data_IF_785980492165
#
_entry.id   IF_785980492165
#
_cell.length_a   1.000
_cell.length_b   1.000
_cell.length_c   1.000
_cell.angle_alpha   90.00
_cell.angle_beta   90.00
_cell.angle_gamma   90.00
#
_symmetry.space_group_name_H-M   'P 1'
#
loop_
_entity.id
_entity.type
_entity.pdbx_description
1 polymer ?
#
# COMPACT_ATOMS: atom_id res chain seq x y z
N UNK A 1 -25.36 -42.26 41.93
CA UNK A 1 -25.30 -41.90 40.48
C UNK A 1 -25.43 -40.35 40.41
N UNK A 2 -24.05 -39.96 39.81
CA UNK A 2 -23.71 -38.82 39.97
C UNK A 2 -23.50 -37.79 38.90
N UNK A 3 -24.57 -37.19 38.63
CA UNK A 3 -24.77 -35.80 37.30
C UNK A 3 -23.88 -35.39 37.35
N UNK A 4 -22.99 -34.81 36.33
CA UNK A 4 -22.19 -34.11 35.99
C UNK A 4 -22.86 -33.55 35.06
N UNK A 5 -22.56 -31.82 35.50
CA UNK A 5 -23.46 -30.93 34.92
C UNK A 5 -22.30 -30.44 33.77
N UNK A 6 -21.89 -30.37 32.29
CA UNK A 6 -21.28 -29.84 31.60
C UNK A 6 -21.22 -28.12 31.96
N UNK A 7 -20.38 -27.66 32.19
CA UNK A 7 -20.07 -25.83 32.49
C UNK A 7 -20.07 -25.28 30.69
N UNK A 8 -20.91 -25.18 29.83
CA UNK A 8 -20.87 -24.51 29.21
C UNK A 8 -20.51 -22.78 29.52
N UNK A 9 -19.30 -22.88 29.02
CA UNK A 9 -18.36 -21.56 29.90
C UNK A 9 -18.90 -20.74 28.14
N UNK A 10 -19.85 -20.32 28.11
CA UNK A 10 -19.99 -19.15 27.09
C UNK A 10 -19.14 -17.75 27.58
N UNK A 11 -18.05 -18.10 25.89
CA UNK A 11 -17.07 -17.09 25.64
C UNK A 11 -18.06 -15.73 25.98
N UNK A 12 -18.15 -14.97 26.81
CA UNK A 12 -18.39 -13.62 26.41
C UNK A 12 -17.01 -13.29 25.77
N UNK A 13 -17.45 -12.40 24.33
CA UNK A 13 -16.43 -11.60 23.86
C UNK A 13 -16.63 -10.64 24.69
N UNK A 14 -15.28 -10.72 25.46
CA UNK A 14 -14.65 -9.75 26.38
C UNK A 14 -14.46 -8.15 25.36
N UNK A 15 -15.50 -7.42 25.86
CA UNK A 15 -15.20 -5.92 25.22
C UNK A 15 -13.28 -5.86 25.53
N UNK A 16 -12.86 -6.01 24.21
CA UNK A 16 -11.57 -5.75 24.32
C UNK A 16 -11.08 -4.02 24.86
N UNK A 17 -10.61 -4.11 25.89
CA UNK A 17 -10.18 -2.96 27.05
C UNK A 17 -10.52 -1.86 26.15
N UNK A 18 -11.57 -0.62 26.21
CA UNK A 18 -11.69 0.82 26.46
C UNK A 18 -10.39 1.56 25.72
N UNK A 19 -9.50 1.12 26.31
CA UNK A 19 -8.33 2.15 25.92
C UNK A 19 -7.69 1.82 25.57
N UNK A 20 -7.39 1.52 24.49
CA UNK A 20 -6.60 1.64 23.36
C UNK A 20 -7.09 2.06 22.39
N UNK A 21 -6.55 3.11 20.98
CA UNK A 21 -7.37 4.03 20.29
C UNK A 21 -7.24 3.22 18.90
N UNK A 22 -7.84 3.45 18.11
CA UNK A 22 -7.71 3.26 16.81
C UNK A 22 -6.21 3.44 16.07
N UNK A 23 -5.61 2.75 15.49
CA UNK A 23 -4.61 2.52 14.20
C UNK A 23 -4.84 2.53 12.61
N UNK A 24 -5.35 3.23 12.28
CA UNK A 24 -6.14 3.29 10.96
C UNK A 24 -4.63 2.80 9.67
N UNK A 25 -4.87 2.00 9.40
CA UNK A 25 -3.71 1.75 8.05
C UNK A 25 -4.58 1.59 6.41
N UNK A 26 -4.36 3.32 5.89
CA UNK A 26 -5.65 3.06 4.61
C UNK A 26 -4.48 3.07 3.48
N UNK A 27 -4.63 1.97 2.24
CA UNK A 27 -3.50 1.76 1.27
C UNK A 27 -4.72 2.33 -0.37
N UNK A 28 -3.67 2.74 -0.84
CA UNK A 28 -4.08 3.03 -2.30
C UNK A 28 -3.50 2.65 -3.27
N UNK A 29 -3.51 1.46 -4.58
CA UNK A 29 -2.96 1.51 -5.21
C UNK A 29 -3.81 1.09 -6.85
N UNK A 30 -2.97 2.05 -7.66
CA UNK A 30 -3.59 2.26 -9.06
C UNK A 30 -2.63 0.98 -9.84
N UNK A 31 -3.40 0.19 -10.80
CA UNK A 31 -3.03 -0.48 -11.75
C UNK A 31 -3.32 0.08 -12.83
N UNK A 32 -2.27 0.48 -13.59
CA UNK A 32 -2.48 1.21 -14.92
C UNK A 32 -3.00 -0.01 -15.90
N UNK A 33 -2.59 -1.46 -15.87
CA UNK A 33 -2.86 -2.43 -17.04
C UNK A 33 -4.22 -2.71 -16.68
N UNK A 34 -5.09 -2.51 -15.40
CA UNK A 34 -6.86 -2.86 -15.39
C UNK A 34 -7.39 -1.54 -15.49
N UNK A 35 -6.75 -0.38 -15.42
CA UNK A 35 -6.98 1.12 -15.11
C UNK A 35 -7.69 1.35 -14.07
N UNK A 36 -7.58 0.82 -13.35
CA UNK A 36 -8.29 0.79 -11.65
C UNK A 36 -7.51 1.12 -10.54
N UNK A 37 -8.24 1.94 -9.59
CA UNK A 37 -7.64 1.98 -7.84
C UNK A 37 -7.87 1.42 -7.68
N UNK A 38 -7.56 0.45 -6.55
CA UNK A 38 -7.85 -0.27 -5.30
C UNK A 38 -7.43 0.61 -3.93
N UNK A 39 -8.96 0.87 -3.16
CA UNK A 39 -8.57 1.73 -2.03
C UNK A 39 -8.85 0.31 -0.60
N UNK A 40 -7.71 0.12 0.16
CA UNK A 40 -8.36 -0.63 1.15
C UNK A 40 -8.28 -0.02 2.79
N UNK A 41 -8.98 0.04 3.80
CA UNK A 41 -8.81 0.56 5.04
C UNK A 41 -8.71 -0.39 5.72
N UNK A 42 -7.39 -0.58 6.90
CA UNK A 42 -7.81 -1.48 8.08
C UNK A 42 -7.45 -0.60 9.16
N UNK A 43 -8.66 -0.88 10.17
CA UNK A 43 -8.98 -0.29 11.31
C UNK A 43 -8.34 -1.17 12.45
N UNK A 44 -7.40 -0.64 12.68
CA UNK A 44 -6.67 -1.66 14.11
C UNK A 44 -6.64 -1.12 15.26
N UNK A 45 -6.94 -2.05 16.38
CA UNK A 45 -7.09 -1.96 17.51
C UNK A 45 -5.81 -2.95 18.29
N UNK A 46 -5.11 -1.95 19.10
CA UNK A 46 -3.50 -1.86 19.69
C UNK A 46 -2.32 -1.69 18.54
N UNK A 47 -2.73 -0.64 17.47
CA UNK A 47 -1.20 -0.30 16.94
C UNK A 47 -1.12 -0.65 15.80
N UNK A 48 -0.02 -0.86 14.77
CA UNK A 48 0.20 -1.45 13.39
C UNK A 48 -0.19 -3.35 13.66
N UNK A 49 0.09 -3.76 14.71
CA UNK A 49 0.57 -5.17 14.68
C UNK A 49 -1.08 -5.83 15.52
N UNK A 50 -1.98 -4.70 15.70
CA UNK A 50 -3.34 -5.46 16.26
C UNK A 50 -4.38 -6.07 15.75
N UNK A 51 -5.10 -5.83 16.14
CA UNK A 51 -6.48 -6.71 15.89
C UNK A 51 -7.19 -5.90 15.35
N UNK A 52 -7.84 -6.00 13.94
CA UNK A 52 -8.36 -5.56 12.56
C UNK A 52 -9.96 -5.33 13.48
N UNK A 53 -10.40 -4.10 13.42
CA UNK A 53 -11.84 -3.87 13.92
C UNK A 53 -12.73 -3.77 12.90
N UNK A 54 -14.50 -4.26 12.92
CA UNK A 54 -15.30 -3.94 12.07
C UNK A 54 -15.82 -2.99 12.59
N UNK A 55 -15.95 -1.61 11.84
CA UNK A 55 -16.52 -0.81 12.12
C UNK A 55 -18.23 -1.32 12.44
N UNK A 56 -18.88 -0.47 12.55
CA UNK A 56 -20.95 -0.30 13.12
C UNK A 56 -20.88 -0.28 11.70
N UNK A 57 -21.66 -1.04 11.42
CA UNK A 57 -22.85 -0.84 10.10
C UNK A 57 -23.53 0.26 10.09
N UNK A 58 -23.65 1.04 10.97
CA UNK A 58 -24.42 2.54 10.35
C UNK A 58 -23.24 3.68 10.70
N UNK A 59 -22.05 3.00 10.40
CA UNK A 59 -20.35 3.97 10.91
C UNK A 59 -19.87 3.34 9.75
N UNK A 60 -19.98 3.02 8.54
CA UNK A 60 -19.02 2.50 7.54
C UNK A 60 -17.54 3.38 7.35
N UNK A 61 -16.13 2.51 6.55
CA UNK A 61 -15.59 3.36 6.41
C UNK A 61 -15.98 4.29 4.96
N UNK A 62 -15.85 5.21 4.57
CA UNK A 62 -15.82 6.00 3.09
C UNK A 62 -14.57 6.12 2.54
N UNK A 63 -14.55 5.87 1.59
CA UNK A 63 -13.75 6.80 0.42
C UNK A 63 -14.58 7.62 -0.68
N UNK A 64 -13.97 8.76 -1.09
CA UNK A 64 -14.93 9.88 -1.63
C UNK A 64 -15.63 10.07 -1.74
N UNK A 65 -16.61 10.14 -0.78
CA UNK A 65 -18.32 10.38 -0.05
C UNK A 65 -18.75 8.77 -0.25
N UNK A 66 -18.02 7.56 -0.91
CA UNK A 66 -18.83 6.53 -1.34
C UNK A 66 -18.28 5.12 -0.16
N UNK A 67 -19.39 4.48 0.82
CA UNK A 67 -19.36 3.33 1.36
C UNK A 67 -18.05 2.59 0.98
N UNK A 68 -17.05 2.00 1.75
CA UNK A 68 -16.25 0.71 1.57
C UNK A 68 -16.99 -0.58 2.11
N UNK A 69 -17.00 -1.78 1.34
CA UNK A 69 -17.20 -2.60 1.45
C UNK A 69 -16.47 -3.97 2.07
N UNK A 70 -17.04 -4.77 3.19
CA UNK A 70 -16.59 -5.33 4.48
C UNK A 70 -15.94 -6.60 3.49
N UNK A 71 -14.50 -6.87 3.76
CA UNK A 71 -13.84 -8.14 2.87
C UNK A 71 -13.28 -8.62 3.87
N UNK A 72 -13.56 -10.29 3.89
CA UNK A 72 -13.29 -10.84 4.98
C UNK A 72 -12.13 -11.72 3.80
N UNK A 73 -10.68 -11.63 4.21
CA UNK A 73 -9.61 -12.32 4.31
C UNK A 73 -9.95 -13.78 4.85
N UNK A 74 -9.24 -15.07 4.13
CA UNK A 74 -8.78 -16.09 4.73
C UNK A 74 -8.38 -16.03 6.07
N UNK A 75 -8.64 -16.43 7.53
CA UNK A 75 -8.62 -16.57 9.12
C UNK A 75 -6.96 -15.76 9.15
N UNK A 76 -6.27 -15.04 8.48
CA UNK A 76 -4.62 -14.96 9.28
C UNK A 76 -4.87 -12.95 9.42
N UNK A 77 -5.47 -12.84 8.38
CA UNK A 77 -5.53 -10.85 8.49
C UNK A 77 -6.43 -10.31 9.12
N UNK A 78 -7.85 -11.18 9.39
CA UNK A 78 -8.91 -10.29 9.52
C UNK A 78 -9.91 -9.27 8.68
N UNK A 79 -10.87 -8.70 8.98
CA UNK A 79 -11.49 -8.15 8.14
C UNK A 79 -11.00 -6.85 7.80
N UNK A 80 -11.38 -6.00 6.57
CA UNK A 80 -10.82 -5.04 6.17
C UNK A 80 -12.08 -4.39 4.88
N UNK A 81 -11.65 -3.16 4.72
CA UNK A 81 -12.59 -2.20 3.44
C UNK A 81 -12.04 -2.58 2.23
N UNK A 82 -12.71 -2.72 1.37
CA UNK A 82 -12.44 -2.32 -0.23
C UNK A 82 -13.31 -1.81 -0.92
N UNK A 83 -12.66 -0.86 -1.17
CA UNK A 83 -13.17 -0.02 -2.93
C UNK A 83 -12.51 -0.61 -3.93
N UNK A 84 -13.01 -0.69 -5.00
CA UNK A 84 -12.47 -0.04 -6.26
C UNK A 84 -13.06 1.23 -7.44
N UNK A 85 -12.25 1.87 -7.27
CA UNK A 85 -12.60 2.71 -8.19
C UNK A 85 -12.49 2.75 -9.77
N UNK A 86 -12.99 3.25 -10.37
CA UNK A 86 -12.00 3.65 -12.02
C UNK A 86 -11.45 4.04 -12.33
N UNK A 87 -10.54 4.25 -13.17
CA UNK A 87 -9.37 4.92 -13.58
C UNK A 87 -8.62 5.21 -11.88
N UNK A 88 -7.62 6.16 -12.50
CA UNK A 88 -6.42 6.83 -11.52
C UNK A 88 -7.22 7.81 -10.94
N UNK A 89 -7.16 7.76 -9.91
CA UNK A 89 -7.47 9.05 -8.58
C UNK A 89 -6.86 9.29 -8.26
N UNK A 90 -6.37 10.62 -8.83
CA UNK A 90 -5.35 11.92 -7.77
C UNK A 90 -5.40 11.88 -6.37
N UNK A 91 -6.63 11.97 -6.08
CA UNK A 91 -6.57 12.63 -4.69
C UNK A 91 -7.81 11.30 -4.44
N UNK A 92 -7.38 10.85 -2.89
CA UNK A 92 -8.74 9.90 -2.19
C UNK A 92 -8.70 10.51 -0.79
N UNK A 93 -10.15 10.59 -0.40
CA UNK A 93 -10.44 11.29 0.90
C UNK A 93 -10.91 10.00 1.90
N UNK A 94 -10.57 9.48 2.87
CA UNK A 94 -10.80 8.88 3.95
C UNK A 94 -11.97 9.69 5.01
N UNK A 95 -12.79 8.85 5.11
CA UNK A 95 -13.59 8.96 6.39
C UNK A 95 -13.83 7.75 7.28
N UNK A 96 -14.03 7.80 8.40
CA UNK A 96 -14.40 6.77 9.28
C UNK A 96 -14.58 7.61 10.78
N UNK A 97 -15.71 6.72 11.57
CA UNK A 97 -15.66 7.19 12.90
C UNK A 97 -14.74 6.14 13.91
N UNK A 98 -14.08 6.66 15.09
CA UNK A 98 -13.19 6.36 16.02
C UNK A 98 -14.06 5.81 16.90
N UNK A 99 -14.15 5.33 17.73
CA UNK A 99 -14.14 4.28 19.46
C UNK A 99 -14.77 5.71 19.83
N UNK A 100 -14.42 6.93 19.54
CA UNK A 100 -15.58 7.87 20.32
C UNK A 100 -16.69 8.36 19.71
N UNK A 101 -16.88 7.61 18.16
CA UNK A 101 -18.02 8.25 17.81
C UNK A 101 -17.39 9.46 16.70
N UNK A 102 -16.28 9.84 17.40
CA UNK A 102 -15.85 11.29 16.14
C UNK A 102 -15.44 10.72 14.95
N UNK A 103 -16.05 11.82 14.01
CA UNK A 103 -15.79 11.52 12.54
C UNK A 103 -14.24 12.18 12.38
N UNK A 104 -13.09 11.25 11.75
CA UNK A 104 -12.05 11.27 11.33
C UNK A 104 -12.12 11.35 9.45
N UNK A 105 -11.23 12.45 9.31
CA UNK A 105 -10.76 12.35 7.69
C UNK A 105 -9.67 12.84 7.36
N UNK A 106 -9.43 12.14 6.61
CA UNK A 106 -7.86 11.85 5.65
C UNK A 106 -7.50 12.09 4.52
N UNK A 107 -6.81 12.98 3.66
CA UNK A 107 -6.80 13.05 2.39
C UNK A 107 -5.10 12.48 1.91
N UNK A 108 -5.43 11.98 0.55
CA UNK A 108 -4.11 11.62 0.00
C UNK A 108 -4.38 12.18 -1.41
N UNK A 109 -2.97 12.78 -1.69
CA UNK A 109 -2.33 12.82 -3.14
C UNK A 109 -1.83 12.48 -3.78
N UNK A 110 -1.90 11.53 -4.66
CA UNK A 110 -0.67 10.68 -5.51
C UNK A 110 -0.18 11.46 -6.91
N UNK A 111 1.16 10.62 -7.87
CA UNK A 111 1.22 11.60 -8.60
C UNK A 111 1.34 10.05 -9.86
N UNK A 112 1.37 10.10 -10.54
CA UNK A 112 1.56 9.02 -12.02
C UNK A 112 3.43 8.79 -12.07
N UNK A 113 3.43 7.23 -12.53
CA UNK A 113 4.45 7.22 -12.84
C UNK A 113 4.99 6.49 -13.90
N UNK A 114 5.23 6.50 -15.03
CA UNK A 114 5.59 5.16 -16.00
C UNK A 114 6.95 5.47 -16.73
N UNK A 115 7.42 3.84 -17.58
CA UNK A 115 8.41 3.94 -18.33
C UNK A 115 8.01 4.71 -19.47
N UNK A 116 8.69 5.30 -19.74
CA UNK A 116 9.23 6.07 -20.99
C UNK A 116 8.69 5.39 -22.25
N UNK A 117 8.27 5.74 -23.31
CA UNK A 117 7.47 4.84 -23.97
C UNK A 117 8.21 4.35 -25.10
N UNK A 118 9.72 4.95 -25.40
CA UNK A 118 10.92 4.27 -25.85
C UNK A 118 11.66 3.38 -25.35
N UNK A 119 11.91 2.92 -23.77
CA UNK A 119 11.96 2.19 -23.22
C UNK A 119 11.96 0.47 -22.97
N UNK A 120 13.04 -0.18 -24.57
CA UNK A 120 12.62 -1.45 -24.30
C UNK A 120 13.68 -2.47 -23.82
N UNK A 121 14.90 -1.90 -23.38
CA UNK A 121 15.59 -2.57 -22.31
C UNK A 121 16.25 -1.80 -21.16
N UNK A 122 16.39 -2.16 -20.43
CA UNK A 122 17.14 -2.09 -19.01
C UNK A 122 18.75 -1.91 -19.54
N UNK A 123 19.67 -1.07 -18.89
CA UNK A 123 20.89 -1.52 -18.86
C UNK A 123 20.86 -1.25 -17.80
N UNK A 124 22.41 -1.61 -16.64
CA UNK A 124 22.90 -2.17 -15.68
C UNK A 124 24.01 -1.79 -15.67
N UNK A 125 24.43 -1.17 -14.78
CA UNK A 125 26.50 -0.50 -14.75
C UNK A 125 26.56 0.47 -13.95
N UNK A 126 27.85 1.10 -13.53
CA UNK A 126 27.97 2.04 -13.17
C UNK A 126 27.58 3.71 -13.84
N UNK A 127 27.31 3.92 -14.68
CA UNK A 127 26.66 4.65 -15.22
C UNK A 127 25.75 4.70 -15.67
N UNK A 128 24.60 3.69 -15.79
CA UNK A 128 23.52 3.20 -15.64
C UNK A 128 22.34 3.83 -15.11
N UNK A 129 21.37 4.44 -15.99
CA UNK A 129 20.62 5.57 -15.43
C UNK A 129 19.35 4.78 -16.13
N UNK A 130 18.03 4.58 -14.94
CA UNK A 130 16.86 4.78 -15.62
C UNK A 130 15.84 6.53 -15.34
N UNK A 131 15.53 6.57 -16.42
CA UNK A 131 14.80 7.80 -16.10
C UNK A 131 13.24 7.50 -16.55
N UNK A 132 12.01 7.89 -15.77
CA UNK A 132 10.82 8.02 -15.98
C UNK A 132 9.90 9.28 -16.35
N UNK A 133 8.70 8.90 -17.25
CA UNK A 133 7.52 10.21 -16.91
C UNK A 133 6.74 10.45 -15.98
N UNK A 134 6.57 11.22 -15.84
CA UNK A 134 5.86 11.46 -14.15
C UNK A 134 6.71 12.78 -13.55
N UNK A 135 6.14 13.05 -12.43
CA UNK A 135 6.75 14.02 -11.58
C UNK A 135 7.97 13.43 -10.97
N UNK A 136 9.14 14.30 -10.58
CA UNK A 136 10.14 13.62 -9.79
C UNK A 136 9.98 13.10 -8.21
N UNK A 137 10.80 12.44 -7.19
CA UNK A 137 10.25 12.46 -6.14
C UNK A 137 10.32 13.49 -5.72
N UNK A 138 9.37 13.29 -4.84
CA UNK A 138 8.60 14.48 -3.89
C UNK A 138 8.75 13.74 -2.35
N UNK A 139 8.59 14.77 -1.12
CA UNK A 139 8.84 14.30 0.27
C UNK A 139 7.87 13.76 0.46
N UNK A 140 8.64 12.41 0.89
CA UNK A 140 7.70 11.30 1.68
C UNK A 140 7.75 10.11 0.41
N UNK A 141 8.20 10.34 -0.42
CA UNK A 141 7.91 9.40 -1.53
C UNK A 141 9.56 8.66 -1.91
N UNK A 142 8.39 7.48 -2.28
CA UNK A 142 9.81 6.44 -3.21
C UNK A 142 9.38 6.09 -4.30
N UNK A 143 10.81 6.13 -5.41
CA UNK A 143 10.58 5.60 -6.63
C UNK A 143 11.37 4.32 -6.69
N UNK A 144 10.87 3.01 -7.12
CA UNK A 144 11.53 1.89 -7.35
C UNK A 144 11.54 1.06 -8.44
N UNK A 145 12.60 0.52 -9.10
CA UNK A 145 12.14 -0.29 -10.42
C UNK A 145 12.48 -1.69 -9.43
N UNK A 146 11.85 -2.93 -9.68
CA UNK A 146 11.53 -4.13 -9.06
C UNK A 146 11.74 -5.40 -10.65
N UNK A 147 12.26 -6.46 -10.00
CA UNK A 147 12.26 -7.15 -10.77
C UNK A 147 12.67 -8.40 -10.12
N UNK A 148 12.19 -9.82 -10.55
CA UNK A 148 12.94 -11.24 -10.13
C UNK A 148 14.43 -10.80 -9.74
N UNK A 149 15.20 -10.36 -10.65
CA UNK A 149 16.90 -10.18 -10.36
C UNK A 149 17.38 -8.80 -9.97
N UNK A 150 16.47 -8.33 -9.55
CA UNK A 150 16.89 -6.91 -8.59
C UNK A 150 15.80 -5.92 -8.66
N UNK A 151 16.33 -5.05 -7.64
CA UNK A 151 15.78 -4.04 -6.96
C UNK A 151 16.32 -2.80 -6.87
N UNK A 152 16.05 -1.31 -7.74
CA UNK A 152 16.79 -0.37 -7.13
C UNK A 152 15.88 0.91 -6.73
N UNK A 153 16.37 2.07 -6.13
CA UNK A 153 15.55 2.75 -5.00
C UNK A 153 16.15 4.26 -5.62
N UNK A 154 15.18 5.12 -5.60
CA UNK A 154 15.21 6.49 -5.72
C UNK A 154 14.38 6.98 -4.67
N UNK A 155 15.19 7.75 -3.26
CA UNK A 155 14.32 8.44 -2.44
C UNK A 155 14.79 9.81 -2.27
N UNK A 156 15.86 10.62 -3.25
CA UNK A 156 16.49 11.77 -3.45
C UNK A 156 15.13 12.81 -3.29
N UNK A 157 14.61 13.69 -3.12
CA UNK A 157 13.58 14.72 -3.73
C UNK A 157 14.09 15.38 -4.59
N UNK A 158 13.46 15.41 -5.81
CA UNK A 158 14.02 16.33 -7.06
C UNK A 158 14.10 15.53 -7.91
N UNK A 159 14.44 14.12 -8.12
CA UNK A 159 15.63 13.71 -8.35
C UNK A 159 14.12 12.71 -9.90
N UNK A 160 14.64 12.66 -10.43
CA UNK A 160 13.81 11.99 -12.18
C UNK A 160 14.65 10.64 -12.66
N UNK A 161 15.30 10.37 -12.21
CA UNK A 161 15.83 9.06 -12.25
C UNK A 161 16.55 7.68 -11.41
N UNK A 162 16.88 6.70 -11.76
CA UNK A 162 17.69 5.37 -10.60
C UNK A 162 18.71 5.39 -11.16
N UNK A 163 19.75 5.34 -10.45
CA UNK A 163 20.97 4.59 -10.64
C UNK A 163 20.84 3.32 -11.20
N UNK A 164 21.21 2.44 -11.74
CA UNK A 164 21.07 0.95 -12.03
C UNK A 164 22.64 -0.11 -11.71
N UNK A 165 23.13 0.29 -10.74
CA UNK A 165 24.37 -0.34 -10.15
C UNK A 165 23.73 -1.92 -10.55
N UNK A 166 25.19 -2.35 -10.65
CA UNK A 166 25.50 -4.05 -10.71
C UNK A 166 25.27 -4.91 -9.22
N UNK A 167 25.25 -4.19 -8.42
CA UNK A 167 25.20 -4.53 -6.97
C UNK A 167 23.32 -4.46 -6.39
N UNK A 168 23.09 -3.49 -7.12
CA UNK A 168 21.51 -3.83 -7.11
C UNK A 168 20.73 -5.42 -8.14
N UNK A 169 21.26 -5.98 -8.28
CA UNK A 169 20.90 -7.39 -9.19
C UNK A 169 21.56 -8.53 -8.02
N UNK A 170 19.95 -9.20 -7.73
CA UNK A 170 20.38 -10.39 -7.07
C UNK A 170 21.24 -11.84 -7.67
N UNK A 171 21.44 -11.88 -8.96
CA UNK A 171 21.75 -12.81 -9.82
C UNK A 171 23.22 -12.14 -10.85
N UNK A 172 24.08 -12.66 -10.51
CA UNK A 172 24.96 -12.57 -11.91
C UNK A 172 25.02 -14.01 -12.80
N UNK A 173 24.15 -13.10 -14.32
CA UNK A 173 23.94 -14.32 -15.26
C UNK A 173 24.24 -13.34 -16.36
N UNK A 174 25.47 -13.98 -17.44
CA UNK A 174 26.23 -13.01 -18.35
C UNK A 174 24.51 -13.31 -19.47
N UNK A 175 23.39 -13.87 -19.35
CA UNK A 175 21.89 -14.17 -19.96
C UNK A 175 20.95 -14.11 -19.68
N UNK A 176 20.42 -12.96 -19.28
CA UNK A 176 19.25 -12.20 -18.73
C UNK A 176 17.72 -12.36 -19.70
N UNK A 177 16.81 -13.49 -19.72
CA UNK A 177 15.66 -13.48 -20.27
C UNK A 177 14.47 -12.33 -20.37
N UNK A 178 13.47 -11.91 -21.28
CA UNK A 178 13.01 -10.66 -20.82
C UNK A 178 12.30 -10.74 -19.60
N UNK A 179 12.27 -9.89 -19.16
CA UNK A 179 11.80 -9.75 -17.41
C UNK A 179 10.85 -9.00 -17.36
N UNK A 180 10.13 -9.12 -16.19
CA UNK A 180 9.35 -8.43 -16.08
C UNK A 180 9.76 -7.07 -15.18
N UNK A 181 9.42 -5.64 -15.45
CA UNK A 181 10.05 -4.51 -14.54
C UNK A 181 8.69 -4.22 -14.03
N UNK A 182 8.75 -3.79 -12.61
CA UNK A 182 7.69 -3.29 -11.86
C UNK A 182 8.28 -1.52 -11.37
N UNK A 183 7.74 -0.39 -12.20
CA UNK A 183 8.27 0.85 -11.65
C UNK A 183 7.24 1.40 -10.69
N UNK A 184 7.74 1.61 -9.50
CA UNK A 184 6.91 1.71 -8.59
C UNK A 184 6.94 2.91 -7.85
N UNK A 185 6.09 4.20 -7.70
CA UNK A 185 5.90 5.22 -7.15
C UNK A 185 5.26 4.95 -5.47
N UNK A 186 5.70 5.06 -4.33
CA UNK A 186 5.15 4.65 -3.20
C UNK A 186 5.11 6.39 -2.05
N UNK A 187 3.94 6.68 -2.16
CA UNK A 187 3.64 8.08 -1.39
C UNK A 187 3.56 7.06 0.36
N UNK A 188 4.19 7.62 1.58
CA UNK A 188 3.67 7.44 2.90
C UNK A 188 3.32 8.56 3.34
N UNK A 189 2.35 8.89 3.89
CA UNK A 189 1.80 9.77 4.96
C UNK A 189 1.35 9.30 6.59
N UNK A 190 1.96 10.29 7.56
CA UNK A 190 1.66 9.57 8.95
C UNK A 190 0.15 10.22 9.15
N UNK A 191 -0.08 9.78 9.77
CA UNK A 191 -2.11 9.98 9.82
C UNK A 191 -2.00 10.09 11.31
N UNK A 192 -2.77 10.64 12.16
CA UNK A 192 -3.30 10.93 13.66
C UNK A 192 -4.50 9.88 13.75
N UNK A 193 -4.37 8.83 14.10
CA UNK A 193 -5.59 7.80 15.11
C UNK A 193 -5.66 8.45 16.32
N UNK A 194 -6.65 7.86 16.99
CA UNK A 194 -7.45 8.17 18.03
C UNK A 194 -6.64 7.54 19.60
N UNK A 195 -6.87 8.64 20.46
CA UNK A 195 -6.36 7.89 21.61
C UNK A 195 -4.65 8.25 21.22
N UNK A 196 -4.07 9.11 20.80
CA UNK A 196 -2.42 9.05 20.80
C UNK A 196 -1.89 8.15 19.53
N UNK A 197 -2.86 7.13 19.25
CA UNK A 197 -2.27 6.07 18.45
C UNK A 197 -1.73 6.98 16.91
N UNK A 198 -1.07 6.60 16.03
CA UNK A 198 -0.76 7.14 14.89
C UNK A 198 -0.78 6.07 13.51
N UNK A 199 -1.30 6.69 12.51
CA UNK A 199 -1.83 5.24 11.50
C UNK A 199 -0.88 5.93 10.52
N UNK A 200 -1.25 5.74 9.04
CA UNK A 200 -0.35 5.76 7.88
C UNK A 200 -1.52 5.40 6.90
N UNK A 201 -1.40 6.79 5.68
CA UNK A 201 -2.12 6.48 4.67
C UNK A 201 -0.83 6.15 3.16
N UNK A 202 -0.87 4.69 2.49
CA UNK A 202 0.18 4.43 1.68
C UNK A 202 -0.81 4.28 0.42
N UNK A 203 0.47 5.19 -0.56
CA UNK A 203 -0.43 5.32 -2.19
C UNK A 203 0.56 4.53 -2.87
N UNK A 204 -0.11 3.64 -3.58
CA UNK A 204 1.03 3.29 -4.80
C UNK A 204 0.89 3.13 -6.05
N UNK A 205 1.16 3.81 -7.17
CA UNK A 205 1.19 3.95 -8.72
C UNK A 205 2.05 2.77 -9.03
N UNK A 206 1.92 1.51 -9.79
CA UNK A 206 3.04 0.99 -10.66
C UNK A 206 2.63 0.90 -12.21
N UNK A 207 3.59 1.21 -12.74
CA UNK A 207 3.75 0.75 -14.43
C UNK A 207 4.79 -0.41 -14.08
N UNK A 208 3.70 -1.32 -15.44
CA UNK A 208 4.96 -2.91 -15.68
C UNK A 208 4.92 -2.83 -17.18
N UNK A 209 6.02 -3.31 -17.14
CA UNK A 209 6.42 -3.54 -18.42
C UNK A 209 7.70 -4.73 -18.60
N UNK A 210 7.74 -5.34 -19.98
CA UNK A 210 8.82 -6.50 -20.06
C UNK A 210 9.55 -5.91 -20.57
N UNK A 211 10.82 -6.09 -20.33
CA UNK A 211 12.20 -5.52 -21.11
C UNK A 211 13.33 -6.69 -21.10
N UNK A 212 14.24 -6.74 -21.99
CA UNK A 212 15.40 -7.48 -21.72
C UNK A 212 16.54 -6.16 -20.57
N UNK A 213 17.36 -7.25 -19.91
CA UNK A 213 18.92 -6.68 -19.17
C UNK A 213 19.79 -6.72 -20.10
N UNK A 214 20.64 -5.34 -19.97
CA UNK A 214 21.80 -5.54 -21.09
C UNK A 214 22.80 -5.09 -19.89
N UNK A 215 23.81 -5.46 -19.50
CA UNK A 215 24.73 -5.49 -18.76
C UNK A 215 25.66 -4.23 -19.64
N UNK A 216 26.08 -2.96 -18.93
CA UNK A 216 26.94 -2.01 -19.21
C UNK A 216 28.49 -2.57 -18.67
N UNK A 217 29.48 -2.55 -19.23
CA UNK A 217 30.66 -3.07 -18.38
C UNK A 217 31.02 -1.04 -17.95
#
# INVERSE_FOLDING_TARGET
MMMVLPLLGACKKENLVDNQGIYPVLTVSYDAKKNQTTVNAYLKQGGNFGVNLIPDKNAPVVVNNEPMYEKTTHWIAGPYFEKVLDGYQSNISFSWKDETGMVRQETISGSTIQFKAAQSAIQVGSNAFLEWDGQPVMPNETVSLISTFGSWKQLQVGEKSIQLTADGLHVQSANFPITKFTLERKLVKSISGSKGQSGQIIYTFSDIKNMDINPVN
#
